data_IF_460161107912
#
_entry.id   IF_460161107912
#
_cell.length_a   1.000
_cell.length_b   1.000
_cell.length_c   1.000
_cell.angle_alpha   90.00
_cell.angle_beta   90.00
_cell.angle_gamma   90.00
#
_symmetry.space_group_name_H-M   'P 1'
#
loop_
_entity.id
_entity.type
_entity.pdbx_description
1 polymer ?
#
# COMPACT_ATOMS: atom_id res chain seq x y z
N UNK A 1 30.99 78.65 53.86
CA UNK A 1 31.94 77.40 53.95
C UNK A 1 31.19 76.07 54.53
N UNK A 2 31.09 75.90 55.92
CA UNK A 2 31.07 75.08 56.69
C UNK A 2 28.97 74.73 56.04
N UNK A 3 27.98 75.25 55.55
CA UNK A 3 27.19 75.19 54.91
C UNK A 3 27.06 73.66 54.09
N UNK A 4 27.92 74.44 53.08
CA UNK A 4 28.93 73.75 51.64
C UNK A 4 28.68 72.45 51.99
N UNK A 5 29.97 72.27 52.61
CA UNK A 5 30.65 71.33 53.00
C UNK A 5 29.38 69.92 53.31
N UNK A 6 28.27 70.80 54.57
CA UNK A 6 27.61 69.70 54.89
C UNK A 6 26.50 69.26 53.98
N UNK A 7 26.30 69.85 52.69
CA UNK A 7 25.44 69.43 51.64
C UNK A 7 25.91 68.57 50.41
N UNK A 8 26.81 68.58 50.09
CA UNK A 8 28.06 67.82 49.87
C UNK A 8 28.37 66.37 50.10
N UNK A 9 28.74 66.53 51.66
CA UNK A 9 28.54 65.25 52.53
C UNK A 9 27.55 64.34 52.35
N UNK A 10 25.73 65.76 52.03
CA UNK A 10 24.58 64.40 52.05
C UNK A 10 24.66 63.89 50.46
N UNK A 11 24.89 64.50 49.87
CA UNK A 11 24.92 64.26 48.15
C UNK A 11 26.15 62.84 47.99
N UNK A 12 26.75 62.68 48.72
CA UNK A 12 27.89 61.64 48.49
C UNK A 12 27.28 60.57 49.19
N UNK A 13 26.83 60.58 50.06
CA UNK A 13 26.13 59.70 51.24
C UNK A 13 25.04 59.07 49.94
N UNK A 14 24.47 59.62 49.63
CA UNK A 14 23.27 59.52 48.54
C UNK A 14 23.73 58.99 47.10
N UNK A 15 24.49 59.26 46.51
CA UNK A 15 25.36 58.56 45.53
C UNK A 15 25.83 57.49 46.02
N UNK A 16 26.48 57.16 46.99
CA UNK A 16 27.06 55.80 47.70
C UNK A 16 25.72 54.97 47.94
N UNK A 17 24.95 55.16 48.01
CA UNK A 17 23.25 54.30 48.41
C UNK A 17 22.93 53.44 47.15
N UNK A 18 22.53 54.95 46.17
CA UNK A 18 22.50 54.79 44.79
C UNK A 18 23.64 53.84 44.24
N UNK A 19 24.44 53.65 43.90
CA UNK A 19 25.70 52.91 43.50
C UNK A 19 25.75 51.53 43.98
N UNK A 20 25.87 51.59 45.73
CA UNK A 20 25.02 49.95 46.34
C UNK A 20 24.09 49.38 45.83
N UNK A 21 23.13 49.91 45.30
CA UNK A 21 21.40 49.54 44.84
C UNK A 21 21.83 48.94 43.74
N UNK A 22 22.38 49.72 42.78
CA UNK A 22 22.75 49.81 41.33
C UNK A 22 23.85 48.65 40.83
N UNK A 23 24.86 48.22 42.26
CA UNK A 23 25.75 47.09 42.55
C UNK A 23 24.89 45.81 42.27
N UNK A 24 23.94 45.70 43.28
CA UNK A 24 23.03 44.47 43.43
C UNK A 24 22.14 44.40 42.63
N UNK A 25 21.84 45.52 42.08
CA UNK A 25 20.74 44.98 40.76
C UNK A 25 21.24 44.39 39.41
N UNK A 26 22.45 44.95 38.94
CA UNK A 26 23.57 44.20 38.01
C UNK A 26 23.98 43.14 38.35
N UNK A 27 24.32 42.45 39.99
CA UNK A 27 24.92 40.93 39.87
C UNK A 27 23.34 40.17 39.99
N UNK A 28 22.27 40.43 40.36
CA UNK A 28 21.14 40.06 40.15
C UNK A 28 20.44 39.68 38.58
N UNK A 29 21.22 40.78 37.89
CA UNK A 29 21.13 40.74 36.42
C UNK A 29 22.09 39.58 35.76
N UNK A 30 23.10 40.11 36.25
CA UNK A 30 23.88 38.63 35.84
C UNK A 30 24.07 37.34 36.52
N UNK A 31 23.26 37.23 37.28
CA UNK A 31 22.53 35.60 37.73
C UNK A 31 21.36 35.18 37.06
N UNK A 32 20.42 36.14 36.83
CA UNK A 32 19.50 35.95 35.73
C UNK A 32 20.16 35.32 34.39
N UNK A 33 20.90 36.46 33.87
CA UNK A 33 21.22 35.97 32.38
C UNK A 33 21.91 34.64 32.25
N UNK A 34 22.77 34.49 33.45
CA UNK A 34 23.21 32.71 33.31
C UNK A 34 22.31 32.01 33.22
N UNK A 35 21.49 31.52 33.79
CA UNK A 35 20.30 30.58 33.99
C UNK A 35 19.68 30.60 32.72
N UNK A 36 19.22 31.79 32.33
CA UNK A 36 18.14 31.95 30.83
C UNK A 36 19.23 31.38 30.04
N UNK A 37 20.96 31.45 29.89
CA UNK A 37 21.54 31.19 28.80
C UNK A 37 21.87 29.64 28.97
N UNK A 38 21.53 29.29 30.50
CA UNK A 38 21.68 27.77 30.75
C UNK A 38 20.78 26.70 30.06
N UNK A 39 19.70 27.85 30.48
CA UNK A 39 17.88 26.56 30.12
C UNK A 39 17.95 26.99 28.57
N UNK A 40 18.41 27.94 27.87
CA UNK A 40 18.59 27.80 26.50
C UNK A 40 19.78 26.88 25.43
N UNK A 41 20.51 26.68 25.97
CA UNK A 41 21.70 25.60 25.76
C UNK A 41 20.84 24.33 25.96
N UNK A 42 20.35 23.92 27.27
CA UNK A 42 19.38 22.64 27.53
C UNK A 42 18.05 22.45 26.30
N UNK A 43 17.22 23.47 26.45
CA UNK A 43 17.03 23.27 24.67
C UNK A 43 16.88 23.15 23.67
N UNK A 44 17.98 23.74 23.07
CA UNK A 44 18.52 23.65 22.36
C UNK A 44 19.21 22.38 21.92
N UNK A 45 19.72 21.24 23.17
CA UNK A 45 20.39 20.24 23.54
C UNK A 45 18.66 19.33 22.79
N UNK A 46 18.00 19.25 23.66
CA UNK A 46 16.90 18.93 23.38
C UNK A 46 16.39 18.96 22.18
N UNK A 47 15.81 19.98 21.74
CA UNK A 47 15.35 19.91 20.53
C UNK A 47 16.07 18.77 19.73
N UNK A 48 17.59 19.29 18.92
CA UNK A 48 18.17 18.51 18.93
C UNK A 48 18.08 16.75 19.01
N UNK A 49 17.98 16.67 19.78
CA UNK A 49 17.70 15.23 20.55
C UNK A 49 16.28 14.40 19.71
N UNK A 50 15.12 15.36 19.73
CA UNK A 50 13.75 15.36 19.37
C UNK A 50 14.42 15.14 17.69
N UNK A 51 14.78 16.34 16.80
CA UNK A 51 14.92 16.20 15.59
C UNK A 51 15.36 14.99 14.94
N UNK A 52 16.50 14.01 15.59
CA UNK A 52 17.30 12.92 15.27
C UNK A 52 15.83 12.08 15.66
N UNK A 53 15.55 11.69 17.17
CA UNK A 53 13.91 10.72 16.99
C UNK A 53 13.44 11.21 15.86
N UNK A 54 12.74 12.30 15.50
CA UNK A 54 12.27 12.40 14.41
C UNK A 54 12.12 11.90 13.22
N UNK A 55 13.53 12.10 13.03
CA UNK A 55 14.24 11.17 11.33
C UNK A 55 14.22 9.89 11.63
N UNK A 56 14.70 9.49 12.81
CA UNK A 56 14.67 8.27 12.67
C UNK A 56 13.86 7.62 12.84
N UNK A 57 12.36 7.96 13.50
CA UNK A 57 11.29 7.40 13.27
C UNK A 57 10.67 7.47 11.61
N UNK A 58 11.23 8.51 11.23
CA UNK A 58 10.58 8.30 9.45
C UNK A 58 10.97 7.75 8.62
N UNK A 59 12.22 7.25 8.89
CA UNK A 59 13.00 5.98 8.51
C UNK A 59 12.26 4.82 8.35
N UNK A 60 12.11 4.19 9.94
CA UNK A 60 11.84 3.12 10.36
C UNK A 60 10.25 2.97 9.61
N UNK A 61 9.11 3.79 9.95
CA UNK A 61 7.97 3.87 9.59
C UNK A 61 8.09 3.67 7.91
N UNK A 62 8.91 4.32 7.29
CA UNK A 62 8.85 4.56 5.97
C UNK A 62 9.85 2.86 5.14
N UNK A 63 10.31 2.61 6.09
CA UNK A 63 10.65 1.07 5.80
C UNK A 63 9.87 0.01 5.98
N UNK A 64 9.48 -0.06 7.39
CA UNK A 64 8.18 -1.05 7.67
C UNK A 64 6.89 -0.84 6.70
N UNK A 65 6.37 0.68 6.17
CA UNK A 65 5.49 0.31 5.11
C UNK A 65 6.01 -0.05 4.10
N UNK A 66 7.32 0.09 3.77
CA UNK A 66 7.58 -0.47 2.09
C UNK A 66 7.72 -2.27 2.46
N UNK A 67 8.10 -2.86 3.91
CA UNK A 67 8.37 -4.12 3.93
C UNK A 67 6.89 -4.76 3.81
N UNK A 68 6.13 -4.01 4.59
CA UNK A 68 4.68 -4.42 4.36
C UNK A 68 3.93 -5.15 2.91
N UNK A 69 4.37 -3.64 2.07
CA UNK A 69 3.23 -3.52 0.87
C UNK A 69 4.08 -4.30 0.25
N UNK A 70 5.39 -4.15 -0.23
CA UNK A 70 5.35 -4.96 -1.43
C UNK A 70 5.42 -6.54 -1.89
N UNK A 71 5.42 -7.00 -0.28
CA UNK A 71 5.30 -8.55 -0.55
C UNK A 71 3.53 -9.05 -0.96
N UNK A 72 2.71 -7.68 -0.60
CA UNK A 72 1.59 -7.54 -0.99
C UNK A 72 1.09 -7.46 -2.27
N UNK A 73 1.87 -5.96 -2.25
CA UNK A 73 1.48 -6.47 -4.05
C UNK A 73 2.01 -7.01 -4.83
N UNK A 74 3.22 -8.13 -4.46
CA UNK A 74 3.39 -8.91 -5.27
C UNK A 74 2.55 -10.54 -5.15
N UNK A 75 1.88 -10.91 -4.16
CA UNK A 75 0.82 -11.46 -3.79
C UNK A 75 -0.11 -11.50 -4.71
N UNK A 76 -1.09 -9.56 -4.62
CA UNK A 76 -2.00 -9.47 -5.62
C UNK A 76 -1.92 -9.96 -6.65
N UNK A 77 -0.79 -9.62 -7.38
CA UNK A 77 -0.38 -9.76 -8.80
C UNK A 77 -0.28 -11.18 -9.29
N UNK A 78 0.41 -11.94 -8.28
CA UNK A 78 0.15 -13.75 -8.47
C UNK A 78 -1.19 -14.13 -8.54
N UNK A 79 -2.11 -13.12 -7.62
CA UNK A 79 -3.50 -14.42 -7.92
C UNK A 79 -4.38 -13.68 -8.24
N UNK A 80 -4.15 -11.99 -9.46
CA UNK A 80 -4.32 -11.91 -10.65
C UNK A 80 -4.09 -13.09 -11.60
N UNK A 81 -2.48 -13.09 -11.71
CA UNK A 81 -2.62 -14.11 -12.95
C UNK A 81 -3.45 -15.52 -12.67
N UNK A 82 -3.16 -15.92 -11.42
CA UNK A 82 -4.18 -17.56 -11.32
C UNK A 82 -5.47 -17.16 -11.66
N UNK A 83 -6.05 -16.35 -11.21
CA UNK A 83 -7.28 -16.18 -11.71
C UNK A 83 -7.71 -15.61 -12.78
N UNK A 84 -6.98 -15.13 -13.99
CA UNK A 84 -6.91 -15.15 -14.78
C UNK A 84 -6.75 -16.24 -15.80
N UNK A 85 -5.64 -17.45 -15.19
CA UNK A 85 -5.37 -18.81 -15.85
C UNK A 85 -6.18 -19.35 -15.48
N UNK A 86 -6.84 -19.53 -14.46
CA UNK A 86 -8.76 -20.24 -13.91
C UNK A 86 -9.34 -20.09 -14.97
N UNK A 87 -10.24 -18.67 -15.88
CA UNK A 87 -10.57 -18.04 -16.13
C UNK A 87 -10.42 -18.56 -17.72
N UNK A 88 -9.41 -18.53 -18.44
CA UNK A 88 -8.69 -19.23 -19.72
C UNK A 88 -9.26 -20.85 -19.63
N UNK A 89 -9.24 -21.52 -18.01
CA UNK A 89 -9.02 -23.14 -18.49
C UNK A 89 -10.73 -23.33 -18.26
N UNK A 90 -11.40 -22.35 -17.48
CA UNK A 90 -13.00 -22.25 -17.64
C UNK A 90 -13.40 -21.93 -18.91
N UNK A 91 -12.71 -21.25 -19.89
CA UNK A 91 -12.96 -21.10 -21.69
C UNK A 91 -12.99 -21.92 -22.02
N UNK A 92 -11.90 -23.01 -21.89
CA UNK A 92 -11.38 -23.93 -22.62
C UNK A 92 -12.30 -25.17 -22.71
N UNK A 93 -12.67 -25.40 -21.37
CA UNK A 93 -14.19 -26.06 -20.80
C UNK A 93 -15.29 -25.25 -21.25
N UNK A 94 -15.77 -24.42 -21.37
CA UNK A 94 -16.78 -24.01 -22.05
C UNK A 94 -16.85 -23.96 -23.84
N UNK A 95 -15.91 -24.10 -24.42
CA UNK A 95 -15.66 -24.47 -25.97
C UNK A 95 -15.68 -25.56 -26.05
N UNK A 96 -15.35 -26.73 -25.49
CA UNK A 96 -14.79 -27.76 -25.79
C UNK A 96 -16.42 -28.60 -25.07
N UNK A 97 -17.06 -28.17 -24.43
CA UNK A 97 -19.05 -28.15 -24.08
C UNK A 97 -19.43 -27.98 -25.55
N UNK A 98 -19.34 -26.65 -25.90
CA UNK A 98 -19.98 -26.04 -27.03
C UNK A 98 -19.97 -27.19 -28.09
N UNK A 99 -18.43 -27.73 -28.41
CA UNK A 99 -18.64 -28.42 -29.28
C UNK A 99 -19.11 -29.57 -29.43
N UNK A 100 -19.76 -30.42 -28.26
CA UNK A 100 -20.86 -31.28 -28.62
C UNK A 100 -22.06 -30.70 -29.10
N UNK A 101 -22.55 -30.03 -29.35
CA UNK A 101 -23.67 -29.32 -29.78
C UNK A 101 -22.97 -28.78 -31.51
N UNK A 102 -22.13 -28.47 -31.64
CA UNK A 102 -21.75 -27.70 -32.70
C UNK A 102 -20.26 -27.65 -33.83
N UNK A 103 -19.77 -29.12 -33.01
CA UNK A 103 -18.64 -29.61 -33.95
C UNK A 103 -19.21 -30.39 -35.26
N UNK A 104 -18.97 -30.00 -36.30
CA UNK A 104 -19.07 -30.68 -37.43
C UNK A 104 -17.73 -30.85 -38.01
N UNK A 105 -17.00 -30.80 -37.48
CA UNK A 105 -15.78 -31.50 -38.21
C UNK A 105 -14.62 -32.43 -37.59
N UNK A 106 -14.64 -32.21 -36.19
CA UNK A 106 -13.90 -32.81 -35.52
C UNK A 106 -14.61 -34.34 -35.21
N UNK A 107 -15.73 -34.58 -35.13
CA UNK A 107 -16.03 -35.69 -34.75
C UNK A 107 -16.97 -35.59 -33.10
N UNK A 108 -16.74 -34.54 -32.49
CA UNK A 108 -17.14 -34.86 -31.15
C UNK A 108 -18.72 -34.09 -31.34
N UNK A 109 -19.38 -33.86 -31.96
CA UNK A 109 -20.89 -33.43 -31.94
C UNK A 109 -21.73 -34.77 -31.73
N UNK A 110 -22.57 -34.35 -31.08
CA UNK A 110 -23.75 -35.67 -30.65
C UNK A 110 -24.97 -35.21 -31.30
N UNK A 111 -25.12 -36.37 -32.37
CA UNK A 111 -26.24 -36.18 -33.36
C UNK A 111 -27.28 -36.22 -33.12
N UNK A 112 -27.76 -36.58 -32.28
CA UNK A 112 -29.24 -36.64 -31.44
C UNK A 112 -29.14 -36.02 -29.71
N UNK A 113 -29.22 -34.83 -29.68
CA UNK A 113 -29.75 -34.05 -28.10
C UNK A 113 -30.94 -34.06 -27.89
N UNK A 114 -31.11 -34.65 -26.80
CA UNK A 114 -32.30 -33.95 -26.37
C UNK A 114 -33.05 -32.85 -26.16
N UNK A 115 -34.17 -32.00 -26.03
CA UNK A 115 -34.27 -30.60 -25.40
C UNK A 115 -33.23 -30.25 -24.56
N UNK A 116 -33.92 -31.39 -23.36
CA UNK A 116 -32.50 -30.86 -21.74
C UNK A 116 -31.41 -30.72 -22.19
N UNK A 117 -30.71 -31.51 -23.17
CA UNK A 117 -29.12 -31.64 -23.14
C UNK A 117 -28.75 -30.17 -23.93
N UNK A 118 -29.68 -29.85 -24.81
CA UNK A 118 -29.37 -28.75 -25.88
C UNK A 118 -29.58 -27.58 -25.04
N UNK A 119 -30.59 -27.47 -23.96
CA UNK A 119 -30.19 -26.31 -23.36
C UNK A 119 -29.65 -26.33 -22.42
N UNK A 120 -28.95 -27.37 -21.80
CA UNK A 120 -28.03 -27.23 -20.94
C UNK A 120 -26.56 -27.03 -21.86
N UNK A 121 -26.22 -27.37 -22.51
CA UNK A 121 -24.86 -26.73 -23.10
C UNK A 121 -25.23 -25.15 -23.80
N UNK A 122 -25.94 -24.82 -24.12
CA UNK A 122 -26.22 -23.15 -24.13
C UNK A 122 -26.09 -22.56 -22.83
N UNK A 123 -26.91 -22.91 -21.52
CA UNK A 123 -26.79 -22.22 -20.46
C UNK A 123 -25.93 -22.42 -19.75
N UNK A 124 -24.60 -23.41 -20.15
CA UNK A 124 -23.40 -23.33 -19.62
C UNK A 124 -22.41 -22.54 -20.19
N UNK A 125 -22.30 -22.42 -21.74
CA UNK A 125 -22.01 -21.33 -22.75
C UNK A 125 -22.64 -19.94 -21.68
N UNK A 126 -23.70 -19.46 -21.67
CA UNK A 126 -24.08 -18.39 -21.12
C UNK A 126 -23.76 -17.80 -19.55
N UNK A 127 -23.54 -19.12 -18.55
CA UNK A 127 -22.89 -19.09 -17.53
C UNK A 127 -21.55 -18.55 -17.28
N UNK A 128 -20.71 -19.54 -18.41
CA UNK A 128 -19.34 -19.20 -18.58
C UNK A 128 -19.10 -17.57 -19.14
N UNK A 129 -19.21 -16.82 -20.00
CA UNK A 129 -20.16 -15.82 -20.55
C UNK A 129 -20.04 -14.98 -19.43
N UNK A 130 -20.87 -15.00 -18.63
CA UNK A 130 -21.57 -14.12 -17.79
C UNK A 130 -20.44 -13.81 -16.83
N UNK A 131 -20.01 -14.81 -16.26
CA UNK A 131 -19.03 -15.03 -14.98
C UNK A 131 -18.22 -14.29 -15.58
N UNK A 132 -17.27 -14.62 -16.45
CA UNK A 132 -15.96 -14.18 -17.19
C UNK A 132 -16.23 -12.08 -17.47
N UNK A 133 -17.54 -11.73 -18.19
CA UNK A 133 -18.01 -10.07 -17.50
C UNK A 133 -17.95 -9.40 -16.34
N UNK A 134 -18.26 -10.43 -15.37
CA UNK A 134 -18.71 -9.66 -14.22
C UNK A 134 -17.42 -9.60 -13.63
N UNK A 135 -16.07 -10.86 -13.72
CA UNK A 135 -14.91 -10.77 -13.11
C UNK A 135 -13.66 -9.75 -14.07
N UNK A 136 -15.15 -8.87 -15.53
CA UNK A 136 -13.92 -7.71 -16.09
C UNK A 136 -12.78 -8.51 -17.09
N UNK A 137 -13.36 -9.95 -17.29
CA UNK A 137 -12.40 -10.66 -18.59
C UNK A 137 -13.23 -10.43 -20.19
N UNK A 138 -13.59 -9.44 -19.99
CA UNK A 138 -14.33 -9.27 -21.38
C UNK A 138 -13.79 -10.00 -22.52
N UNK A 139 -12.71 -10.42 -22.82
CA UNK A 139 -11.85 -10.87 -23.91
C UNK A 139 -11.84 -12.45 -24.15
N UNK A 140 -11.85 -13.23 -22.51
CA UNK A 140 -12.21 -14.39 -22.65
C UNK A 140 -14.05 -14.16 -22.82
N UNK A 141 -15.15 -13.41 -22.22
CA UNK A 141 -16.32 -13.60 -22.68
C UNK A 141 -16.60 -13.89 -24.17
N UNK A 142 -16.26 -12.92 -24.83
CA UNK A 142 -15.81 -12.59 -26.37
C UNK A 142 -15.86 -14.27 -27.13
N UNK A 143 -14.35 -14.53 -26.34
CA UNK A 143 -13.79 -15.79 -26.78
C UNK A 143 -15.00 -17.28 -26.92
N UNK A 144 -15.35 -17.11 -25.69
CA UNK A 144 -16.23 -17.82 -25.50
C UNK A 144 -17.79 -18.04 -26.16
N UNK A 145 -18.05 -17.09 -26.41
CA UNK A 145 -19.28 -16.66 -27.48
C UNK A 145 -19.01 -16.78 -28.96
N UNK A 146 -17.87 -16.63 -29.23
CA UNK A 146 -17.59 -16.75 -30.87
C UNK A 146 -16.90 -17.64 -31.72
N UNK A 147 -16.42 -18.24 -30.48
CA UNK A 147 -15.32 -19.94 -30.57
C UNK A 147 -15.91 -21.28 -29.75
N UNK A 148 -15.69 -22.24 -30.91
CA UNK A 148 -16.03 -23.54 -29.88
C UNK A 148 -14.58 -24.04 -30.71
N UNK A 149 -13.88 -25.23 -29.94
CA UNK A 149 -12.75 -26.03 -30.39
C UNK A 149 -12.32 -26.53 -28.32
N UNK A 150 -11.17 -27.28 -28.72
CA UNK A 150 -10.73 -28.05 -27.72
C UNK A 150 -9.11 -27.38 -27.55
N UNK A 151 -8.42 -26.77 -26.49
CA UNK A 151 -7.43 -26.17 -25.98
C UNK A 151 -6.12 -27.42 -26.32
N UNK A 152 -4.80 -26.83 -26.58
CA UNK A 152 -3.38 -27.67 -26.78
C UNK A 152 -3.43 -28.91 -25.64
N UNK A 153 -3.22 -28.07 -24.05
CA UNK A 153 -4.08 -29.51 -23.19
C UNK A 153 -4.57 -30.09 -22.90
N UNK A 154 -6.24 -30.23 -23.07
CA UNK A 154 -7.08 -30.41 -23.38
C UNK A 154 -7.13 -32.17 -24.61
N UNK A 155 -6.74 -31.48 -25.80
CA UNK A 155 -6.18 -32.24 -26.79
C UNK A 155 -5.32 -33.32 -26.76
N UNK A 156 -4.07 -33.00 -25.75
CA UNK A 156 -3.20 -33.50 -25.54
C UNK A 156 -3.60 -35.02 -24.84
N UNK A 157 -4.89 -34.58 -23.79
CA UNK A 157 -5.21 -35.51 -22.77
C UNK A 157 -6.30 -36.38 -23.42
N UNK A 158 -6.50 -36.10 -24.54
CA UNK A 158 -7.68 -36.92 -25.38
C UNK A 158 -6.96 -37.92 -26.17
N UNK A 159 -5.54 -37.75 -26.87
CA UNK A 159 -5.10 -38.33 -27.80
C UNK A 159 -3.69 -39.41 -26.61
N UNK A 160 -4.18 -38.75 -25.16
CA UNK A 160 -3.46 -39.72 -24.27
C UNK A 160 -4.09 -41.11 -24.19
N UNK A 161 -5.74 -40.57 -23.64
CA UNK A 161 -6.99 -41.83 -23.55
C UNK A 161 -6.81 -42.23 -24.72
N UNK A 162 -7.06 -41.88 -25.97
CA UNK A 162 -7.13 -42.75 -26.86
C UNK A 162 -6.05 -43.83 -27.34
N UNK A 163 -5.10 -43.60 -26.92
CA UNK A 163 -3.34 -44.46 -26.89
C UNK A 163 -3.56 -45.60 -25.86
N UNK A 164 -4.46 -45.70 -25.19
CA UNK A 164 -4.72 -46.71 -23.95
C UNK A 164 -3.58 -46.49 -22.65
N UNK A 165 -3.15 -45.09 -22.78
CA UNK A 165 -1.94 -44.84 -21.70
C UNK A 165 -3.32 -44.30 -20.98
N UNK A 166 -3.65 -45.29 -19.68
CA UNK A 166 -4.48 -44.83 -18.71
C UNK A 166 -3.50 -44.19 -17.53
N UNK A 167 -4.12 -43.05 -16.63
CA UNK A 167 -3.74 -41.74 -16.27
C UNK A 167 -2.61 -42.00 -15.14
#
# INVERSE_FOLDING_TARGET
>A
MKQNLGRDLAEVRNLKSEYKKLYEAQRGLNEAYKEVTAENARLKAENGSLRTQIDDLKAEIGKRVQDAVEPLKTEIEALKTRLRGAYEVLTDIVKAVGMMKYDEKSGFKVDKLTKKQDRLIDSVADLGVSRAEKEGFSDLAEDMQKHIGVSPELKKLIGLTERGIER
#
